data_IF_071149410174
#
_entry.id   IF_071149410174
#
_cell.length_a   1.000
_cell.length_b   1.000
_cell.length_c   1.000
_cell.angle_alpha   90.00
_cell.angle_beta   90.00
_cell.angle_gamma   90.00
#
_symmetry.space_group_name_H-M   'P 1'
#
loop_
_entity.id
_entity.type
_entity.pdbx_description
1 polymer ?
#
# COMPACT_ATOMS: atom_id res chain seq x y z
N UNK A 1 -4.51 9.54 14.91
CA UNK A 1 -3.90 9.07 15.88
C UNK A 1 -4.54 9.27 17.63
N UNK A 2 -4.15 10.51 18.01
CA UNK A 2 -4.82 11.16 19.03
C UNK A 2 -6.21 9.94 19.82
N UNK A 3 -6.79 9.68 19.05
CA UNK A 3 -8.35 9.42 19.56
C UNK A 3 -7.50 7.81 19.95
N UNK A 4 -6.79 6.95 19.32
CA UNK A 4 -5.90 5.99 19.48
C UNK A 4 -4.87 5.71 20.81
N UNK A 5 -4.39 6.96 20.58
CA UNK A 5 -3.41 7.29 21.73
C UNK A 5 -3.93 7.25 23.11
N UNK A 6 -4.99 8.16 23.31
CA UNK A 6 -5.62 8.57 24.67
C UNK A 6 -6.80 7.49 24.98
N UNK A 7 -7.43 6.48 24.09
CA UNK A 7 -8.41 6.16 24.20
C UNK A 7 -8.28 4.65 25.18
N UNK A 8 -8.86 4.49 26.17
CA UNK A 8 -8.65 3.14 26.55
C UNK A 8 -9.39 1.55 26.44
N UNK A 9 -10.77 2.59 26.03
CA UNK A 9 -11.89 1.50 25.33
C UNK A 9 -11.33 1.00 23.77
N UNK A 10 -11.82 -0.23 23.88
CA UNK A 10 -11.57 -0.72 22.47
C UNK A 10 -12.41 -0.23 21.20
N UNK A 11 -14.22 0.32 21.40
CA UNK A 11 -14.50 1.18 20.99
C UNK A 11 -14.20 2.24 19.84
N UNK A 12 -13.46 2.89 20.79
CA UNK A 12 -13.03 4.44 20.01
C UNK A 12 -11.66 4.29 19.47
N UNK A 13 -10.93 3.19 19.92
CA UNK A 13 -9.96 2.86 19.22
C UNK A 13 -10.13 2.11 17.49
N UNK A 14 -11.20 1.64 17.47
CA UNK A 14 -11.36 1.12 16.53
C UNK A 14 -12.16 2.03 15.57
N UNK A 15 -12.42 2.95 16.15
CA UNK A 15 -13.28 3.86 15.40
C UNK A 15 -12.15 5.04 14.77
N UNK A 16 -11.31 5.35 15.74
CA UNK A 16 -10.18 5.76 15.40
C UNK A 16 -9.01 5.63 14.32
N UNK A 17 -8.96 3.77 14.31
CA UNK A 17 -8.30 3.02 12.91
C UNK A 17 -9.13 3.39 11.74
N UNK A 18 -10.40 3.44 11.78
CA UNK A 18 -11.18 3.28 10.93
C UNK A 18 -11.35 4.63 9.88
N UNK A 19 -11.02 5.72 10.89
CA UNK A 19 -11.21 7.28 10.33
C UNK A 19 -9.58 7.51 10.22
N UNK A 20 -8.58 6.76 10.35
CA UNK A 20 -7.50 6.62 9.62
C UNK A 20 -7.52 6.27 8.50
N UNK A 21 -8.02 4.75 8.31
CA UNK A 21 -7.58 4.79 6.88
C UNK A 21 -8.82 5.27 6.06
N UNK A 22 -9.38 5.41 6.57
CA UNK A 22 -10.40 6.44 5.53
C UNK A 22 -9.46 7.62 4.68
N UNK A 23 -8.89 8.49 5.41
CA UNK A 23 -7.79 9.04 5.56
C UNK A 23 -7.01 9.72 4.64
N UNK A 24 -6.42 8.09 5.34
CA UNK A 24 -5.19 7.51 4.16
C UNK A 24 -5.16 6.88 2.54
N UNK A 25 -6.76 6.38 2.19
CA UNK A 25 -7.07 5.83 1.38
C UNK A 25 -7.98 7.12 0.01
N UNK A 26 -8.17 8.04 0.61
CA UNK A 26 -8.98 9.26 0.21
C UNK A 26 -7.56 10.27 -0.26
N UNK A 27 -6.42 10.04 0.85
CA UNK A 27 -5.27 10.92 0.40
C UNK A 27 -4.40 10.34 -0.61
N UNK A 28 -4.17 9.19 -0.75
CA UNK A 28 -3.82 8.55 -1.75
C UNK A 28 -4.63 8.32 -3.11
N UNK A 29 -5.82 8.88 -3.23
CA UNK A 29 -6.21 8.47 -4.58
C UNK A 29 -6.31 9.88 -5.09
N UNK A 30 -6.52 11.00 -4.09
CA UNK A 30 -5.76 12.22 -4.48
C UNK A 30 -4.71 12.76 -4.80
N UNK A 31 -3.50 12.39 -4.37
CA UNK A 31 -2.28 12.75 -4.63
C UNK A 31 -1.97 11.90 -5.99
N UNK A 32 -2.79 10.58 -5.89
CA UNK A 32 -2.40 9.85 -7.86
C UNK A 32 -3.09 10.42 -8.92
N UNK A 33 -4.22 11.21 -8.68
CA UNK A 33 -4.61 11.98 -9.24
C UNK A 33 -4.34 13.24 -9.74
N UNK A 34 -3.46 13.52 -8.65
CA UNK A 34 -2.35 15.17 -8.89
C UNK A 34 -0.93 14.58 -9.38
N UNK A 35 -0.80 13.36 -9.71
CA UNK A 35 0.98 12.99 -10.85
C UNK A 35 0.75 13.25 -11.68
N UNK A 36 -0.54 13.38 -12.28
CA UNK A 36 -0.90 13.47 -13.71
C UNK A 36 -0.41 14.68 -14.30
N UNK A 37 -0.42 15.87 -13.25
CA UNK A 37 -0.07 17.16 -13.95
C UNK A 37 1.63 17.73 -13.73
N UNK A 38 2.45 16.45 -13.15
CA UNK A 38 3.27 16.55 -12.62
C UNK A 38 4.24 15.56 -13.89
N UNK A 39 5.41 15.56 -13.73
CA UNK A 39 6.53 14.76 -14.65
C UNK A 39 6.50 13.31 -14.18
N UNK A 40 6.80 12.37 -14.95
CA UNK A 40 6.28 11.06 -15.06
C UNK A 40 7.08 10.56 -13.89
N UNK A 41 8.37 11.38 -12.83
CA UNK A 41 9.15 11.16 -12.25
C UNK A 41 8.04 10.93 -10.89
N UNK A 42 6.73 11.73 -10.89
CA UNK A 42 5.85 11.67 -9.65
C UNK A 42 5.32 10.66 -9.12
N UNK A 43 5.10 9.61 -9.65
CA UNK A 43 4.37 8.65 -9.42
C UNK A 43 5.02 7.47 -9.25
N UNK A 44 6.63 7.31 -9.55
CA UNK A 44 7.53 6.19 -9.19
C UNK A 44 8.18 6.91 -8.05
N UNK A 45 8.76 8.29 -7.54
CA UNK A 45 8.75 9.27 -6.48
C UNK A 45 7.73 8.78 -5.38
N UNK A 46 6.32 9.02 -5.76
CA UNK A 46 5.08 8.79 -4.62
C UNK A 46 5.52 7.32 -4.37
N UNK A 47 5.53 5.98 -4.76
CA UNK A 47 5.58 5.16 -4.43
C UNK A 47 7.02 4.18 -3.99
N UNK A 48 7.80 5.30 -4.10
CA UNK A 48 9.49 4.73 -3.60
C UNK A 48 9.18 5.39 -2.24
N UNK A 49 8.16 6.67 -2.16
CA UNK A 49 8.06 7.15 -0.75
C UNK A 49 7.18 6.59 0.17
N UNK A 50 6.45 5.63 -0.07
CA UNK A 50 5.70 5.08 0.51
C UNK A 50 6.20 4.09 0.97
N UNK A 51 6.91 3.57 -0.02
CA UNK A 51 7.58 1.73 0.74
C UNK A 51 8.90 2.65 1.39
N UNK A 52 9.57 3.37 1.42
CA UNK A 52 10.59 3.99 2.25
C UNK A 52 10.15 4.57 3.70
N UNK A 53 8.74 5.16 3.60
CA UNK A 53 7.80 5.26 5.19
C UNK A 53 7.32 4.55 5.93
N UNK A 54 7.67 3.27 5.46
CA UNK A 54 7.09 1.84 6.03
C UNK A 54 8.31 1.38 7.05
N UNK A 55 9.47 1.76 5.88
CA UNK A 55 10.67 0.66 6.68
C UNK A 55 11.18 1.78 7.87
N UNK A 56 11.35 3.34 7.55
CA UNK A 56 11.66 4.34 7.88
C UNK A 56 11.36 4.73 9.86
N UNK A 57 9.57 4.72 9.37
CA UNK A 57 8.32 4.96 10.07
C UNK A 57 8.65 3.26 11.41
N UNK A 58 8.54 2.26 10.91
CA UNK A 58 9.02 1.07 11.38
C UNK A 58 9.93 0.91 12.64
N UNK A 59 11.33 1.40 12.03
CA UNK A 59 12.80 1.59 12.68
C UNK A 59 12.65 2.99 13.60
N UNK A 60 11.86 4.14 13.30
CA UNK A 60 11.86 5.39 14.34
C UNK A 60 11.06 4.95 15.64
N UNK A 61 9.79 4.09 14.75
CA UNK A 61 8.90 3.91 16.03
C UNK A 61 9.61 3.05 17.12
N UNK A 62 10.22 1.68 16.53
CA UNK A 62 11.60 0.88 17.29
C UNK A 62 12.41 1.76 18.30
N UNK A 63 13.02 2.49 17.60
CA UNK A 63 13.95 3.62 18.15
C UNK A 63 13.51 3.97 19.48
N UNK A 64 12.28 5.12 19.36
CA UNK A 64 11.61 5.38 20.02
C UNK A 64 11.01 5.07 21.40
N UNK A 65 10.85 3.41 21.19
CA UNK A 65 9.87 2.88 21.93
C UNK A 65 11.16 1.97 22.87
N UNK A 66 11.63 1.70 22.28
CA UNK A 66 13.06 0.28 22.94
C UNK A 66 14.33 1.05 23.17
N UNK A 67 15.01 2.37 22.40
CA UNK A 67 15.89 3.10 22.77
C UNK A 67 15.98 4.02 23.52
N UNK A 68 15.12 5.06 23.36
CA UNK A 68 14.61 6.43 24.05
C UNK A 68 13.97 5.75 25.19
N UNK A 69 13.09 4.81 25.12
CA UNK A 69 11.89 4.59 26.33
C UNK A 69 10.82 5.54 26.68
N UNK A 70 10.77 5.82 25.10
CA UNK A 70 9.62 6.65 25.65
C UNK A 70 7.75 5.85 25.35
N UNK A 71 6.99 6.01 25.93
CA UNK A 71 5.73 5.82 25.95
C UNK A 71 5.00 5.25 24.78
N UNK A 72 4.21 4.63 24.28
CA UNK A 72 3.81 4.29 23.04
C UNK A 72 2.69 6.01 22.91
N UNK A 73 1.99 6.24 24.13
CA UNK A 73 1.34 7.30 23.61
C UNK A 73 1.70 8.62 23.52
N UNK A 74 2.95 8.72 23.91
CA UNK A 74 4.07 10.16 23.42
C UNK A 74 4.18 9.95 22.01
N UNK A 75 5.05 8.97 21.65
CA UNK A 75 5.49 8.23 20.09
C UNK A 75 4.52 8.04 19.15
N UNK A 76 3.10 7.91 19.59
CA UNK A 76 1.84 8.39 18.80
C UNK A 76 1.45 9.39 18.57
N UNK A 77 1.72 10.08 19.49
CA UNK A 77 1.67 12.01 19.44
C UNK A 77 1.85 12.41 18.57
N UNK A 78 3.49 12.30 18.92
CA UNK A 78 4.81 12.79 18.04
C UNK A 78 4.75 12.50 16.49
N UNK A 79 4.47 11.06 16.39
CA UNK A 79 4.03 10.72 14.65
C UNK A 79 2.49 11.37 14.34
N UNK A 80 1.37 11.96 15.09
CA UNK A 80 0.18 12.65 15.04
C UNK A 80 0.82 14.16 14.11
N UNK A 81 2.00 14.97 14.59
CA UNK A 81 3.02 16.14 13.81
C UNK A 81 3.19 15.77 12.40
N UNK A 82 3.35 14.20 11.54
CA UNK A 82 3.95 14.35 10.20
C UNK A 82 3.20 14.34 9.47
N UNK A 83 1.51 14.78 9.57
CA UNK A 83 0.83 15.22 8.45
C UNK A 83 0.58 16.71 8.09
N UNK A 84 1.22 17.85 9.42
CA UNK A 84 1.49 18.92 9.20
C UNK A 84 2.87 19.22 8.26
N UNK A 85 3.83 18.52 8.55
CA UNK A 85 5.07 18.42 7.83
C UNK A 85 4.35 18.39 6.32
N UNK A 86 3.60 16.99 6.01
CA UNK A 86 2.56 17.40 4.79
C UNK A 86 2.47 18.54 3.92
N UNK A 87 1.62 19.02 4.56
CA UNK A 87 0.50 20.31 4.47
C UNK A 87 1.75 21.80 4.14
N UNK A 88 2.88 21.63 5.43
CA UNK A 88 3.49 22.53 4.88
C UNK A 88 4.86 22.08 3.58
N UNK A 89 4.52 21.01 3.29
CA UNK A 89 5.44 20.78 1.92
C UNK A 89 4.27 21.05 0.56
N UNK A 90 3.62 20.60 0.84
CA UNK A 90 2.47 20.67 -0.28
C UNK A 90 1.88 22.82 -0.58
N UNK A 91 2.11 22.85 0.53
CA UNK A 91 2.38 24.49 0.42
C UNK A 91 2.77 25.63 0.22
N UNK A 92 4.09 24.99 0.72
CA UNK A 92 5.50 26.08 -0.05
C UNK A 92 6.20 25.60 -0.93
N UNK A 93 7.25 24.08 -0.86
CA UNK A 93 7.58 23.50 -1.72
C UNK A 93 7.34 22.53 -3.08
N UNK A 94 5.91 22.42 -3.08
CA UNK A 94 5.29 22.26 -4.41
C UNK A 94 5.24 23.13 -5.43
N UNK A 95 5.63 23.15 -6.63
CA UNK A 95 5.47 24.00 -8.04
C UNK A 95 4.17 24.21 -8.71
N UNK A 96 3.77 24.91 -8.85
CA UNK A 96 2.45 25.14 -9.63
C UNK A 96 2.64 24.42 -10.72
N UNK A 97 1.35 22.90 -11.23
CA UNK A 97 1.34 22.65 -12.28
C UNK A 97 1.49 22.98 -13.30
N UNK A 98 2.03 22.41 -14.11
CA UNK A 98 2.32 23.00 -15.81
C UNK A 98 1.70 22.89 -16.72
N UNK A 99 0.27 23.57 -17.38
CA UNK A 99 -0.58 22.95 -18.18
C UNK A 99 -0.20 22.40 -18.81
N UNK A 100 1.01 22.99 -19.67
CA UNK A 100 1.47 22.87 -20.92
C UNK A 100 2.35 21.25 -21.10
N UNK A 101 2.35 20.40 -19.70
CA UNK A 101 3.04 19.17 -19.75
C UNK A 101 1.50 17.99 -20.09
N UNK A 102 0.68 18.36 -19.97
CA UNK A 102 -0.60 17.88 -20.33
C UNK A 102 -0.81 17.50 -21.69
N UNK A 103 -0.46 18.71 -22.18
CA UNK A 103 -1.22 19.05 -23.77
C UNK A 103 0.06 18.10 -24.47
N UNK A 104 1.18 18.13 -24.01
CA UNK A 104 2.57 17.43 -24.57
C UNK A 104 2.21 16.31 -24.86
N UNK A 105 1.70 15.64 -23.88
CA UNK A 105 1.24 14.54 -23.62
C UNK A 105 0.34 13.65 -24.58
N UNK A 106 -1.02 14.50 -24.67
CA UNK A 106 -2.31 14.59 -25.77
C UNK A 106 -2.04 14.01 -27.39
N UNK A 107 -0.66 15.34 -27.21
CA UNK A 107 -0.35 14.87 -28.70
C UNK A 107 0.76 13.72 -29.29
N UNK A 108 1.40 13.20 -27.62
CA UNK A 108 1.88 11.97 -28.19
C UNK A 108 0.92 10.52 -28.55
N UNK A 109 0.23 10.59 -27.55
CA UNK A 109 -1.31 9.75 -27.66
C UNK A 109 -1.87 9.85 -29.07
N UNK A 110 -2.60 11.10 -29.40
CA UNK A 110 -3.01 10.89 -30.80
C UNK A 110 -1.78 10.89 -32.17
N UNK A 111 -0.90 10.68 -31.92
CA UNK A 111 0.19 10.33 -32.88
C UNK A 111 0.31 8.86 -32.79
N UNK A 112 0.31 7.70 -31.66
CA UNK A 112 0.61 6.46 -31.57
C UNK A 112 -0.51 5.98 -31.61
N UNK A 113 -1.99 5.98 -31.72
CA UNK A 113 -2.81 5.37 -31.46
C UNK A 113 -3.69 4.59 -32.52
N UNK A 114 -2.65 3.52 -33.01
CA UNK A 114 -3.38 2.44 -33.85
C UNK A 114 -2.55 1.33 -33.85
N UNK A 115 -1.86 0.79 -32.79
CA UNK A 115 -1.45 -0.68 -32.55
C UNK A 115 -1.11 -0.60 -31.12
N UNK A 116 -1.44 -1.75 -30.84
CA UNK A 116 -0.93 -2.36 -29.10
C UNK A 116 -2.63 -2.68 -28.16
N UNK A 117 -3.57 -3.55 -28.71
CA UNK A 117 -3.66 -4.26 -27.73
C UNK A 117 -3.23 -4.96 -26.41
N UNK A 118 -3.22 -3.94 -25.74
CA UNK A 118 -2.82 -3.64 -23.73
C UNK A 118 -2.31 -5.54 -23.27
N UNK A 119 -1.91 -5.95 -23.74
CA UNK A 119 -1.30 -7.57 -23.70
C UNK A 119 -1.43 -7.52 -21.83
N UNK A 120 -2.24 -7.95 -21.22
CA UNK A 120 -2.26 -8.52 -19.92
C UNK A 120 -0.83 -8.76 -19.21
N UNK A 121 -0.35 -8.02 -18.59
CA UNK A 121 0.99 -8.18 -17.80
C UNK A 121 1.43 -9.42 -17.54
N UNK A 122 1.87 -10.65 -18.26
CA UNK A 122 2.51 -11.52 -17.28
C UNK A 122 2.86 -11.45 -16.33
N UNK A 123 3.15 -10.58 -15.62
CA UNK A 123 3.17 -10.68 -13.97
C UNK A 123 2.74 -10.85 -12.78
N UNK A 124 1.39 -10.78 -13.44
CA UNK A 124 -0.07 -11.10 -12.00
C UNK A 124 0.39 -12.84 -11.96
N UNK A 125 0.56 -13.43 -12.92
CA UNK A 125 0.83 -14.94 -12.94
C UNK A 125 1.54 -15.35 -12.41
N UNK A 126 2.90 -14.51 -11.99
CA UNK A 126 3.90 -14.74 -11.01
C UNK A 126 3.53 -14.55 -9.75
N UNK A 127 3.40 -13.99 -9.40
CA UNK A 127 3.05 -13.68 -8.00
C UNK A 127 1.53 -14.13 -7.20
N UNK A 128 0.70 -14.98 -8.28
CA UNK A 128 -0.99 -15.58 -8.00
C UNK A 128 -0.04 -17.16 -7.79
N UNK A 129 1.20 -17.18 -8.57
CA UNK A 129 1.79 -19.11 -8.21
C UNK A 129 2.88 -18.56 -7.29
N UNK A 130 3.43 -17.83 -6.66
CA UNK A 130 4.16 -17.39 -5.65
C UNK A 130 3.50 -17.90 -4.13
N UNK A 131 2.16 -17.06 -4.10
CA UNK A 131 1.49 -16.75 -2.79
C UNK A 131 0.69 -18.41 -2.86
N UNK A 132 -0.05 -19.19 -3.93
CA UNK A 132 -0.34 -20.45 -3.94
C UNK A 132 0.73 -21.59 -3.55
N UNK A 133 1.94 -21.22 -4.22
CA UNK A 133 2.86 -22.18 -3.83
C UNK A 133 3.52 -21.70 -1.92
N UNK A 134 3.06 -20.74 -1.36
CA UNK A 134 3.49 -20.30 -0.28
C UNK A 134 2.89 -21.03 0.74
N UNK A 135 1.72 -20.75 0.45
CA UNK A 135 0.36 -21.33 1.75
C UNK A 135 0.23 -22.90 1.40
N UNK A 136 0.77 -23.66 0.14
CA UNK A 136 0.89 -25.25 0.30
C UNK A 136 2.23 -25.17 0.89
N UNK A 137 3.06 -24.39 1.23
CA UNK A 137 4.58 -24.47 1.93
C UNK A 137 4.15 -24.45 3.04
N UNK A 138 3.70 -23.37 3.50
CA UNK A 138 3.15 -22.84 4.79
C UNK A 138 2.14 -24.32 5.57
N UNK A 139 1.31 -24.41 5.09
CA UNK A 139 0.91 -26.05 5.25
C UNK A 139 1.85 -27.16 5.90
N UNK A 140 3.26 -27.18 5.14
CA UNK A 140 3.89 -28.27 5.23
C UNK A 140 5.24 -27.70 6.35
N UNK A 141 5.65 -26.67 6.38
CA UNK A 141 6.71 -26.56 7.36
C UNK A 141 7.80 -26.80 7.27
N UNK A 142 8.42 -26.52 5.95
CA UNK A 142 9.71 -26.54 5.00
C UNK A 142 10.58 -25.69 5.16
N UNK A 143 10.32 -24.54 5.54
CA UNK A 143 10.96 -23.41 5.43
C UNK A 143 11.34 -22.32 7.38
N UNK A 144 12.06 -24.09 7.55
CA UNK A 144 12.98 -23.67 9.24
C UNK A 144 13.83 -22.04 9.63
N UNK A 145 13.52 -21.57 8.15
CA UNK A 145 15.00 -20.14 8.57
C UNK A 145 14.34 -18.98 7.99
N UNK A 146 14.07 -18.23 9.08
CA UNK A 146 13.28 -16.73 9.48
C UNK A 146 14.01 -16.26 8.01
N UNK A 147 15.40 -15.93 7.99
CA UNK A 147 15.92 -15.04 6.63
C UNK A 147 15.11 -15.43 5.28
N UNK A 148 15.07 -16.47 5.05
CA UNK A 148 14.50 -17.00 3.62
C UNK A 148 13.07 -16.47 3.68
N UNK A 149 12.05 -16.05 4.71
CA UNK A 149 10.95 -15.68 4.69
C UNK A 149 11.19 -14.14 4.59
N UNK A 150 11.91 -13.77 4.97
CA UNK A 150 12.45 -11.93 4.74
C UNK A 150 12.70 -11.59 3.60
N UNK A 151 13.51 -12.44 3.44
CA UNK A 151 14.13 -12.21 1.75
C UNK A 151 12.92 -12.53 0.79
N UNK A 152 11.79 -13.52 0.76
CA UNK A 152 10.66 -14.07 0.28
C UNK A 152 9.38 -12.26 0.46
N UNK A 153 9.07 -12.24 1.87
CA UNK A 153 8.22 -11.00 1.75
C UNK A 153 8.84 -9.49 1.06
N UNK A 154 10.47 -9.68 1.30
CA UNK A 154 10.83 -8.21 0.59
C UNK A 154 10.89 -8.33 -0.58
N UNK A 155 10.90 -9.63 -1.15
CA UNK A 155 11.15 -9.79 -2.57
C UNK A 155 9.47 -9.98 -3.60
N UNK A 156 8.38 -10.30 -2.78
CA UNK A 156 6.68 -9.70 -3.03
C UNK A 156 6.55 -8.88 -2.97
N UNK A 157 7.25 -7.80 -1.84
CA UNK A 157 7.04 -6.14 -1.95
C UNK A 157 7.86 -5.25 -2.90
N UNK A 158 8.76 -6.11 -3.36
CA UNK A 158 9.60 -5.06 -4.14
C UNK A 158 8.74 -5.24 -5.26
N UNK A 159 8.42 -6.67 -6.22
CA UNK A 159 7.38 -6.93 -6.95
C UNK A 159 6.24 -6.34 -7.32
N UNK A 160 5.77 -6.25 -6.21
CA UNK A 160 4.32 -5.86 -5.98
C UNK A 160 4.35 -4.08 -6.13
N UNK A 161 5.41 -3.44 -5.48
CA UNK A 161 5.87 -1.95 -6.14
C UNK A 161 6.09 -1.92 -7.53
N UNK A 162 6.56 -2.21 -7.99
CA UNK A 162 6.95 -2.40 -9.50
C UNK A 162 5.41 -2.52 -10.55
N UNK A 163 4.39 -3.83 -10.03
CA UNK A 163 3.53 -3.94 -10.62
C UNK A 163 2.63 -2.52 -10.55
N UNK A 164 2.46 -2.09 -8.98
CA UNK A 164 1.83 -1.04 -8.40
C UNK A 164 2.22 0.14 -9.90
N UNK A 165 3.07 0.61 -10.00
CA UNK A 165 4.16 2.17 -10.68
C UNK A 165 3.48 1.58 -12.04
N UNK A 166 4.34 0.58 -12.24
CA UNK A 166 3.30 0.32 -13.73
C UNK A 166 2.12 0.46 -14.25
N UNK A 167 1.32 0.09 -13.35
CA UNK A 167 -0.07 -0.52 -13.38
C UNK A 167 -0.58 1.29 -13.71
N UNK A 168 -0.43 1.87 -12.83
CA UNK A 168 -0.64 3.34 -12.76
C UNK A 168 0.02 4.11 -14.09
N UNK A 169 1.27 3.62 -14.09
CA UNK A 169 2.18 4.55 -15.67
C UNK A 169 1.27 4.38 -17.10
N UNK A 170 1.32 2.93 -17.13
CA UNK A 170 0.27 2.24 -17.90
C UNK A 170 -1.25 2.96 -18.24
N UNK A 171 -1.88 3.24 -17.20
CA UNK A 171 -3.07 3.92 -16.99
C UNK A 171 -3.33 5.33 -17.73
N UNK A 172 -2.10 6.19 -17.17
CA UNK A 172 -1.88 7.81 -17.53
C UNK A 172 -1.22 7.21 -18.86
N UNK A 173 -0.60 6.77 -19.65
CA UNK A 173 -0.35 6.62 -20.98
C UNK A 173 -1.19 6.45 -21.84
N UNK A 174 -2.30 5.41 -21.76
CA UNK A 174 -3.00 5.12 -22.57
C UNK A 174 -4.37 5.47 -22.20
N UNK A 175 -4.89 5.92 -21.15
CA UNK A 175 -5.88 7.00 -20.87
C UNK A 175 -6.26 8.40 -21.56
N UNK A 176 -7.07 9.03 -22.68
CA UNK A 176 -7.11 10.38 -22.72
C UNK A 176 -7.26 11.74 -21.41
N UNK A 177 -6.77 12.76 -21.53
CA UNK A 177 -6.97 13.41 -20.63
C UNK A 177 -8.18 13.72 -19.92
N UNK A 178 -9.12 13.83 -20.37
CA UNK A 178 -10.42 13.97 -20.10
C UNK A 178 -11.22 12.85 -18.75
N UNK A 179 -11.02 11.74 -19.11
CA UNK A 179 -11.21 11.01 -18.84
C UNK A 179 -9.74 10.23 -17.34
N UNK A 180 -8.71 10.49 -17.60
CA UNK A 180 -7.45 9.99 -16.84
C UNK A 180 -7.58 10.03 -15.27
N UNK A 181 -8.57 11.18 -14.65
CA UNK A 181 -8.59 11.41 -13.21
C UNK A 181 -9.87 10.51 -12.89
N UNK A 182 -10.22 9.76 -13.37
CA UNK A 182 -11.68 9.23 -13.17
C UNK A 182 -10.82 7.52 -13.45
N UNK A 183 -10.18 7.59 -14.23
CA UNK A 183 -9.73 6.28 -14.62
C UNK A 183 -8.64 6.00 -13.38
N UNK A 184 -8.19 6.67 -13.07
CA UNK A 184 -6.64 6.47 -12.29
C UNK A 184 -7.53 6.51 -10.27
N UNK A 185 -8.13 7.27 -10.57
CA UNK A 185 -9.06 7.13 -9.60
C UNK A 185 -9.75 5.64 -9.30
N UNK A 186 -10.37 4.98 -10.25
CA UNK A 186 -11.19 3.44 -10.34
C UNK A 186 -9.95 2.75 -9.79
N UNK A 187 -8.79 2.94 -10.53
CA UNK A 187 -7.44 1.73 -10.11
C UNK A 187 -7.36 1.74 -9.05
N UNK A 188 -7.31 2.86 -8.02
CA UNK A 188 -7.21 3.03 -6.45
C UNK A 188 -7.99 2.45 -5.57
N UNK A 189 -9.27 2.60 -6.46
CA UNK A 189 -10.41 1.63 -5.86
C UNK A 189 -10.69 0.48 -5.64
N UNK A 190 -9.94 -0.02 -7.07
CA UNK A 190 -9.76 -1.46 -7.09
C UNK A 190 -8.87 -1.79 -6.29
N UNK A 191 -7.61 -1.47 -6.12
CA UNK A 191 -6.43 -1.95 -4.95
C UNK A 191 -6.94 -2.09 -3.49
N UNK A 192 -7.47 -0.83 -3.28
CA UNK A 192 -8.28 -0.61 -1.77
C UNK A 192 -8.97 -1.77 -1.67
N UNK A 193 -9.84 -1.68 -2.56
CA UNK A 193 -11.04 -3.26 -2.71
C UNK A 193 -10.33 -4.87 -2.82
N UNK A 194 -9.15 -4.81 -3.37
CA UNK A 194 -8.35 -6.32 -2.95
C UNK A 194 -7.56 -6.50 -2.15
N UNK A 195 -6.77 -5.54 -1.37
CA UNK A 195 -6.65 -5.31 0.22
C UNK A 195 -8.14 -5.69 1.29
N UNK A 196 -9.10 -5.21 0.65
CA UNK A 196 -10.05 -5.83 1.95
C UNK A 196 -10.40 -6.92 1.48
N UNK A 197 -10.99 -7.37 0.06
CA UNK A 197 -10.93 -8.81 0.02
C UNK A 197 -10.08 -9.85 0.68
N UNK A 198 -8.42 -9.40 0.31
CA UNK A 198 -7.53 -9.97 0.85
C UNK A 198 -7.59 -10.40 2.52
N UNK A 199 -7.78 -9.31 2.91
CA UNK A 199 -8.17 -9.13 4.50
C UNK A 199 -9.50 -10.17 4.80
N UNK A 200 -10.65 -10.32 4.18
CA UNK A 200 -11.52 -11.31 4.85
C UNK A 200 -11.29 -12.50 4.29
N UNK A 201 -10.55 -13.09 3.29
CA UNK A 201 -9.91 -13.87 2.73
C UNK A 201 -8.80 -14.71 4.42
N UNK A 202 -8.27 -13.69 4.68
CA UNK A 202 -7.47 -13.84 5.86
C UNK A 202 -7.89 -14.35 7.18
N UNK A 203 -8.66 -13.40 7.35
CA UNK A 203 -9.48 -13.94 8.27
C UNK A 203 -10.55 -14.95 8.61
N UNK A 204 -10.99 -15.22 7.42
CA UNK A 204 -11.74 -16.72 7.10
C UNK A 204 -10.37 -18.25 7.03
N UNK A 205 -9.58 -18.01 6.56
CA UNK A 205 -8.36 -18.95 6.63
C UNK A 205 -7.80 -19.52 7.78
N UNK A 206 -7.41 -18.26 8.88
CA UNK A 206 -7.18 -17.83 9.88
C UNK A 206 -7.93 -19.13 11.11
N UNK A 207 -9.20 -19.00 10.67
CA UNK A 207 -10.28 -19.73 11.47
C UNK A 207 -10.39 -21.10 11.02
N UNK A 208 -10.19 -20.88 9.68
CA UNK A 208 -10.15 -22.44 9.22
C UNK A 208 -8.90 -23.59 9.51
N UNK A 209 -7.80 -22.78 9.07
CA UNK A 209 -6.72 -23.22 9.58
C UNK A 209 -6.33 -23.58 11.01
N UNK A 210 -6.88 -22.98 12.14
CA UNK A 210 -6.72 -22.98 13.69
C UNK A 210 -8.21 -24.37 14.12
N UNK A 211 -9.10 -24.52 13.01
CA UNK A 211 -9.79 -25.71 13.46
C UNK A 211 -9.10 -26.71 13.18
N UNK A 212 -8.27 -26.92 12.15
CA UNK A 212 -7.91 -28.21 11.80
C UNK A 212 -6.40 -28.51 12.30
N UNK A 213 -6.17 -27.42 12.45
CA UNK A 213 -4.83 -27.56 13.80
C UNK A 213 -5.01 -28.07 14.83
N UNK A 214 -5.86 -27.95 15.75
CA UNK A 214 -6.82 -28.32 17.21
C UNK A 214 -7.14 -29.51 16.58
N UNK A 215 -7.85 -29.99 15.59
CA UNK A 215 -8.20 -31.32 14.95
C UNK A 215 -7.03 -32.67 15.00
N UNK A 216 -5.75 -31.69 14.41
CA UNK A 216 -4.68 -32.38 14.59
C UNK A 216 -3.75 -32.73 15.52
N UNK A 217 -4.19 -32.14 16.59
CA UNK A 217 -3.39 -32.41 17.67
C UNK A 217 -2.65 -31.17 18.45
N UNK A 218 -2.17 -29.93 17.82
CA UNK A 218 -1.30 -29.16 18.02
C UNK A 218 -2.18 -27.53 18.64
N UNK A 219 -2.07 -27.53 19.29
CA UNK A 219 -3.00 -26.94 20.58
C UNK A 219 -2.41 -25.13 20.84
N UNK A 220 -1.75 -24.68 19.40
CA UNK A 220 -1.23 -23.28 19.30
C UNK A 220 -2.96 -22.37 19.35
N UNK A 221 -3.67 -22.45 19.64
CA UNK A 221 -4.83 -21.97 19.09
C UNK A 221 -5.76 -21.91 20.02
N UNK A 222 -5.64 -22.84 21.26
CA UNK A 222 -6.28 -22.64 22.58
C UNK A 222 -5.38 -21.55 23.51
N UNK A 223 -4.51 -20.92 23.19
CA UNK A 223 -3.66 -20.84 24.30
C UNK A 223 -4.42 -19.55 24.62
N UNK A 224 -5.49 -19.09 25.51
CA UNK A 224 -6.13 -18.44 25.71
C UNK A 224 -5.15 -17.49 27.00
#
# INVERSE_FOLDING_TARGET
>A
MLIIAYSEQVGPRLFGVILASLSSGLGEISFLQLTHFYSDWSLPGFSSGTGAAGLVGSFAFLLMTTWIGLSTKVTLTIFSTIPFAFWVTYAFVLPPADPNLSVKYDQIISSNGEDDTAGVAPEASMSMTVSSTIDRLSLYMVIPNVYLLMMLMFYEGLLGGLAYVNTYLLVSETVSIQNREFALGAVGMSDSAGIVLSGLVSLWLEKSLCGYQVSTGRPWCNMN
#
